data_IF_600754196070
#
_entry.id   IF_600754196070
#
_cell.length_a   1.000
_cell.length_b   1.000
_cell.length_c   1.000
_cell.angle_alpha   90.00
_cell.angle_beta   90.00
_cell.angle_gamma   90.00
#
_symmetry.space_group_name_H-M   'P 1'
#
loop_
_entity.id
_entity.type
_entity.pdbx_description
1 polymer ?
#
# COMPACT_ATOMS: atom_id res chain seq x y z
N UNK A 1 -59.41 -62.66 -16.78
CA UNK A 1 -58.81 -61.24 -17.79
C UNK A 1 -58.95 -59.98 -16.67
N UNK A 2 -57.46 -59.85 -16.34
CA UNK A 2 -57.57 -58.68 -14.98
C UNK A 2 -56.37 -57.57 -16.45
N UNK A 3 -57.16 -56.35 -16.50
CA UNK A 3 -56.80 -55.50 -16.62
C UNK A 3 -56.18 -54.47 -15.83
N UNK A 4 -54.98 -54.62 -15.76
CA UNK A 4 -53.96 -52.86 -14.84
C UNK A 4 -53.90 -52.00 -15.90
N UNK A 5 -54.73 -51.38 -15.06
CA UNK A 5 -55.18 -49.73 -15.76
C UNK A 5 -53.32 -48.84 -14.41
N UNK A 6 -52.51 -48.44 -15.76
CA UNK A 6 -51.25 -47.83 -15.06
C UNK A 6 -51.77 -46.61 -15.35
N UNK A 7 -51.51 -46.35 -13.97
CA UNK A 7 -52.31 -44.17 -13.80
C UNK A 7 -50.82 -43.80 -13.53
N UNK A 8 -50.05 -43.16 -14.40
CA UNK A 8 -49.16 -41.98 -15.40
C UNK A 8 -49.10 -41.03 -13.87
N UNK A 9 -47.98 -41.08 -13.55
CA UNK A 9 -47.69 -40.20 -12.27
C UNK A 9 -47.09 -39.29 -13.18
N UNK A 10 -48.02 -37.59 -13.08
CA UNK A 10 -47.51 -36.67 -14.15
C UNK A 10 -45.79 -36.18 -13.46
N UNK A 11 -45.33 -36.07 -14.11
CA UNK A 11 -44.04 -35.40 -14.04
C UNK A 11 -44.04 -34.13 -13.36
N UNK A 12 -43.39 -33.69 -12.46
CA UNK A 12 -43.28 -32.34 -11.33
C UNK A 12 -42.72 -31.54 -13.02
N UNK A 13 -43.07 -30.42 -12.79
CA UNK A 13 -42.70 -28.95 -13.87
C UNK A 13 -41.72 -29.02 -13.39
N UNK A 14 -40.61 -28.81 -14.30
CA UNK A 14 -39.23 -28.16 -13.97
C UNK A 14 -39.65 -27.01 -13.87
N UNK A 15 -39.29 -25.88 -13.06
CA UNK A 15 -39.72 -24.38 -12.93
C UNK A 15 -38.45 -24.39 -13.78
N UNK A 16 -38.91 -23.90 -15.25
CA UNK A 16 -37.92 -22.67 -15.98
C UNK A 16 -36.61 -21.89 -14.80
N UNK A 17 -35.47 -21.69 -15.23
CA UNK A 17 -35.12 -20.59 -14.59
C UNK A 17 -35.29 -19.18 -14.68
N UNK A 18 -35.75 -18.55 -14.14
CA UNK A 18 -36.67 -17.57 -14.31
C UNK A 18 -35.15 -16.37 -14.57
N UNK A 19 -35.14 -16.06 -15.96
CA UNK A 19 -33.75 -15.41 -16.75
C UNK A 19 -33.84 -14.12 -15.18
N UNK A 20 -32.76 -13.89 -14.79
CA UNK A 20 -32.97 -12.82 -13.99
C UNK A 20 -32.58 -11.76 -14.68
N UNK A 21 -32.98 -10.61 -14.89
CA UNK A 21 -32.87 -9.45 -15.89
C UNK A 21 -31.19 -9.19 -15.84
N UNK A 22 -30.87 -9.05 -16.67
CA UNK A 22 -29.10 -9.11 -16.86
C UNK A 22 -29.04 -7.26 -15.78
N UNK A 23 -28.00 -7.56 -14.67
CA UNK A 23 -27.97 -6.22 -14.20
C UNK A 23 -27.21 -5.20 -15.21
N UNK A 24 -26.82 -5.59 -15.69
CA UNK A 24 -25.96 -3.98 -16.60
C UNK A 24 -27.08 -3.52 -18.02
N UNK A 25 -27.99 -4.22 -18.44
CA UNK A 25 -28.90 -3.98 -19.57
C UNK A 25 -29.34 -2.65 -19.46
N UNK A 26 -29.00 -1.59 -19.91
CA UNK A 26 -29.42 0.00 -20.12
C UNK A 26 -29.28 0.96 -18.70
N UNK A 27 -27.73 -0.08 -17.48
CA UNK A 27 -27.72 0.69 -16.86
C UNK A 27 -26.84 2.05 -16.70
N UNK A 28 -27.61 3.21 -16.28
CA UNK A 28 -25.83 4.34 -16.50
C UNK A 28 -25.11 3.87 -14.42
N UNK A 29 -23.95 3.82 -14.86
CA UNK A 29 -23.36 3.76 -14.24
C UNK A 29 -22.47 5.51 -13.22
N UNK A 30 -22.32 5.74 -12.24
CA UNK A 30 -21.68 6.66 -11.92
C UNK A 30 -20.38 6.24 -10.87
N UNK A 31 -19.05 6.15 -11.96
CA UNK A 31 -17.85 6.05 -10.92
C UNK A 31 -17.14 7.26 -10.86
N UNK A 32 -16.69 7.31 -8.87
CA UNK A 32 -15.62 8.30 -8.52
C UNK A 32 -14.55 8.08 -8.61
N UNK A 33 -13.75 9.22 -9.34
CA UNK A 33 -12.35 8.74 -8.82
C UNK A 33 -11.47 9.52 -8.27
N UNK A 34 -11.20 9.13 -7.11
CA UNK A 34 -10.67 10.31 -5.80
C UNK A 34 -8.90 10.26 -5.85
N UNK A 35 -8.86 11.18 -6.19
CA UNK A 35 -7.16 11.81 -6.30
C UNK A 35 -6.44 11.33 -6.77
N UNK A 36 -6.62 10.63 -8.06
CA UNK A 36 -6.20 10.12 -8.87
C UNK A 36 -6.51 10.19 -10.39
N UNK A 37 -5.70 11.14 -10.63
CA UNK A 37 -6.11 12.29 -12.39
C UNK A 37 -5.84 10.66 -13.39
N UNK A 38 -4.90 9.99 -13.02
CA UNK A 38 -4.67 8.87 -14.45
C UNK A 38 -5.32 8.00 -14.25
N UNK A 39 -5.78 7.42 -13.41
CA UNK A 39 -7.15 6.55 -13.26
C UNK A 39 -8.20 7.09 -13.56
N UNK A 40 -8.49 8.19 -13.27
CA UNK A 40 -9.66 8.70 -14.20
C UNK A 40 -9.77 8.76 -15.35
N UNK A 41 -8.39 9.55 -16.19
CA UNK A 41 -8.56 9.22 -17.00
C UNK A 41 -8.64 7.65 -17.99
N UNK A 42 -7.96 7.32 -17.26
CA UNK A 42 -7.99 5.43 -17.69
C UNK A 42 -9.51 4.80 -17.87
N UNK A 43 -10.53 5.44 -16.59
CA UNK A 43 -11.59 5.31 -16.46
C UNK A 43 -12.60 5.82 -18.03
N UNK A 44 -12.27 7.43 -17.90
CA UNK A 44 -12.56 8.04 -19.11
C UNK A 44 -12.71 7.09 -20.70
N UNK A 45 -11.44 6.66 -20.93
CA UNK A 45 -10.73 5.68 -22.10
C UNK A 45 -12.02 4.75 -22.26
N UNK A 46 -12.03 3.85 -21.30
CA UNK A 46 -12.45 2.59 -21.18
C UNK A 46 -13.76 3.00 -21.36
N UNK A 47 -14.48 3.93 -21.46
CA UNK A 47 -16.56 3.68 -21.23
C UNK A 47 -16.87 3.17 -22.50
N UNK A 48 -15.93 3.39 -23.90
CA UNK A 48 -16.76 3.35 -24.92
C UNK A 48 -16.49 1.17 -24.97
N UNK A 49 -15.18 0.91 -24.87
CA UNK A 49 -15.10 -0.81 -24.29
C UNK A 49 -15.77 -1.06 -23.50
N UNK A 50 -16.91 -0.71 -22.70
CA UNK A 50 -17.67 -1.06 -21.11
C UNK A 50 -18.88 -1.13 -21.88
N UNK A 51 -19.13 -0.23 -22.52
CA UNK A 51 -20.91 -0.04 -23.34
C UNK A 51 -20.89 -0.79 -24.26
N UNK A 52 -19.57 -1.30 -24.90
CA UNK A 52 -19.89 -2.18 -26.41
C UNK A 52 -20.07 -3.47 -25.73
N UNK A 53 -19.19 -3.75 -24.22
CA UNK A 53 -19.33 -4.84 -23.93
C UNK A 53 -20.76 -5.50 -23.22
N UNK A 54 -21.47 -4.42 -22.52
CA UNK A 54 -22.33 -4.24 -21.67
C UNK A 54 -23.94 -3.79 -21.90
N UNK A 55 -23.68 -2.85 -22.37
CA UNK A 55 -24.70 -1.99 -22.69
C UNK A 55 -25.14 -0.93 -21.65
N UNK A 56 -23.94 -0.84 -21.19
CA UNK A 56 -23.99 0.18 -19.60
C UNK A 56 -23.58 1.11 -20.03
N UNK A 57 -24.04 2.75 -19.74
CA UNK A 57 -23.62 3.86 -19.78
C UNK A 57 -22.87 4.13 -19.01
N UNK A 58 -21.35 4.42 -18.42
CA UNK A 58 -20.42 4.88 -17.67
C UNK A 58 -20.44 6.47 -17.50
N UNK A 59 -20.39 7.07 -16.62
CA UNK A 59 -19.87 8.44 -16.37
C UNK A 59 -18.54 8.54 -15.10
N UNK A 60 -17.70 9.04 -15.72
CA UNK A 60 -16.57 9.31 -14.68
C UNK A 60 -16.47 10.85 -13.83
N UNK A 61 -16.56 10.77 -12.79
CA UNK A 61 -15.84 11.62 -11.77
C UNK A 61 -15.39 12.03 -11.20
N UNK A 62 -14.23 12.82 -10.93
CA UNK A 62 -13.24 13.40 -10.35
C UNK A 62 -13.00 13.99 -9.03
N UNK A 63 -13.32 14.01 -7.97
CA UNK A 63 -12.96 14.82 -6.83
C UNK A 63 -11.17 14.34 -6.15
N UNK A 64 -11.05 15.09 -5.44
CA UNK A 64 -10.25 15.41 -4.25
C UNK A 64 -10.31 13.85 -3.14
N UNK A 65 -8.88 14.11 -2.27
CA UNK A 65 -9.28 13.10 -1.09
C UNK A 65 -10.12 14.28 0.04
N UNK A 66 -10.18 15.28 0.10
CA UNK A 66 -10.83 16.61 0.76
C UNK A 66 -11.94 16.38 0.70
N UNK A 67 -12.64 16.41 -0.39
CA UNK A 67 -14.14 16.76 -0.83
C UNK A 67 -14.88 14.70 -0.26
N UNK A 68 -13.98 14.00 -0.21
CA UNK A 68 -14.22 12.55 -0.36
C UNK A 68 -14.80 12.27 1.50
N UNK A 69 -13.68 13.49 2.21
CA UNK A 69 -13.38 12.87 3.60
C UNK A 69 -14.22 13.45 3.81
N UNK A 70 -15.18 14.98 3.32
CA UNK A 70 -16.22 15.64 4.18
C UNK A 70 -17.37 15.30 3.78
N UNK A 71 -17.75 14.30 2.50
CA UNK A 71 -18.80 13.72 1.82
C UNK A 71 -19.46 12.95 2.84
N UNK A 72 -21.17 13.12 3.27
CA UNK A 72 -21.78 12.67 3.89
C UNK A 72 -22.87 11.26 3.18
N UNK A 73 -22.59 11.36 2.14
CA UNK A 73 -23.41 10.16 1.29
C UNK A 73 -22.27 10.71 -0.01
N UNK A 74 -22.64 9.31 -0.86
CA UNK A 74 -22.11 9.33 -2.27
C UNK A 74 -23.32 9.60 -3.08
N UNK A 75 -23.35 10.25 -4.36
CA UNK A 75 -23.99 9.79 -5.16
C UNK A 75 -23.48 9.28 -6.35
N UNK A 76 -22.45 8.47 -6.38
CA UNK A 76 -22.20 6.79 -7.07
C UNK A 76 -22.41 6.11 -6.78
N UNK A 77 -21.82 4.84 -7.83
CA UNK A 77 -22.70 3.52 -7.64
C UNK A 77 -21.19 3.06 -7.29
N UNK A 78 -20.28 3.49 -8.28
CA UNK A 78 -18.99 2.74 -7.62
C UNK A 78 -17.93 4.32 -7.07
N UNK A 79 -17.08 3.77 -6.61
CA UNK A 79 -15.84 4.82 -5.91
C UNK A 79 -14.61 4.12 -5.99
N UNK A 80 -13.59 4.82 -6.81
CA UNK A 80 -12.49 4.29 -6.58
C UNK A 80 -10.96 5.38 -5.68
N UNK A 81 -10.92 4.67 -4.77
CA UNK A 81 -10.21 5.53 -3.65
C UNK A 81 -8.85 5.24 -3.08
N UNK A 82 -7.89 6.40 -2.50
CA UNK A 82 -7.21 5.37 -1.65
C UNK A 82 -7.67 4.64 -0.55
N UNK A 83 -6.42 3.24 -0.81
CA UNK A 83 -6.67 2.47 0.56
C UNK A 83 -7.07 2.48 1.83
N UNK A 84 -6.26 3.80 2.28
CA UNK A 84 -6.18 3.94 3.64
C UNK A 84 -8.20 4.66 3.87
N UNK A 85 -8.56 4.76 3.02
CA UNK A 85 -10.11 5.46 2.94
C UNK A 85 -11.58 4.22 3.34
N UNK A 86 -11.04 3.21 3.32
CA UNK A 86 -11.55 1.73 3.82
C UNK A 86 -12.58 2.08 5.08
N UNK A 87 -11.79 2.11 6.08
CA UNK A 87 -12.11 2.01 7.31
C UNK A 87 -13.30 3.20 7.97
N UNK A 88 -12.24 4.07 7.64
CA UNK A 88 -13.64 5.76 7.65
C UNK A 88 -14.81 5.83 6.55
N UNK A 89 -14.87 4.97 5.61
CA UNK A 89 -15.94 4.85 5.00
C UNK A 89 -17.18 3.90 5.55
N UNK A 90 -16.29 2.81 5.30
CA UNK A 90 -16.92 1.27 6.87
C UNK A 90 -17.56 2.00 7.96
N UNK A 91 -17.19 2.22 8.74
CA UNK A 91 -17.53 2.91 9.70
C UNK A 91 -18.83 4.08 10.06
N UNK A 92 -18.39 4.61 8.93
CA UNK A 92 -20.24 5.66 8.55
C UNK A 92 -21.06 5.18 7.57
N UNK A 93 -20.85 3.91 7.17
CA UNK A 93 -21.66 2.66 6.82
C UNK A 93 -22.27 3.16 5.32
N UNK A 94 -20.94 3.96 4.66
CA UNK A 94 -20.98 4.27 3.74
C UNK A 94 -21.46 3.22 2.32
N UNK A 95 -20.94 2.07 2.53
CA UNK A 95 -20.53 2.03 1.46
C UNK A 95 -20.67 0.17 2.06
N UNK A 96 -21.33 -0.97 0.82
CA UNK A 96 -21.70 -2.11 0.95
C UNK A 96 -20.66 -3.08 0.54
N UNK A 97 -20.99 -4.75 1.56
CA UNK A 97 -19.71 -5.50 1.44
C UNK A 97 -19.53 -6.30 -0.19
N UNK A 98 -18.78 -6.67 -0.60
CA UNK A 98 -18.26 -7.41 -1.74
C UNK A 98 -19.08 -8.36 -1.45
N UNK A 99 -20.02 -8.78 -2.58
CA UNK A 99 -20.90 -10.07 -2.64
C UNK A 99 -19.69 -11.05 -2.58
N UNK A 100 -19.68 -12.03 -1.71
CA UNK A 100 -19.39 -13.39 -1.89
C UNK A 100 -19.01 -14.52 -2.78
N UNK A 101 -20.21 -13.89 -4.03
CA UNK A 101 -19.75 -14.87 -5.43
C UNK A 101 -18.72 -14.10 -6.28
N UNK A 102 -18.23 -12.90 -5.48
CA UNK A 102 -16.91 -12.32 -6.46
C UNK A 102 -16.03 -12.22 -5.57
N UNK A 103 -15.90 -12.67 -3.83
CA UNK A 103 -14.54 -12.86 -3.31
C UNK A 103 -14.39 -13.67 -2.73
N UNK A 104 -14.95 -14.92 -3.45
CA UNK A 104 -14.46 -16.72 -3.20
C UNK A 104 -13.42 -16.87 -3.83
N UNK A 105 -12.64 -17.10 -2.89
CA UNK A 105 -11.45 -17.94 -3.65
C UNK A 105 -11.68 -19.32 -4.71
N UNK A 106 -12.91 -19.52 -5.28
CA UNK A 106 -13.63 -20.57 -5.85
C UNK A 106 -13.48 -19.45 -7.67
N UNK A 107 -13.39 -18.30 -7.35
CA UNK A 107 -13.44 -17.37 -8.46
C UNK A 107 -11.67 -16.98 -8.47
N UNK A 108 -12.17 -17.27 -9.85
CA UNK A 108 -10.00 -17.43 -10.43
C UNK A 108 -9.58 -16.18 -10.14
N UNK A 109 -10.60 -14.63 -10.93
CA UNK A 109 -10.12 -13.53 -10.53
C UNK A 109 -9.39 -12.85 -9.10
N UNK A 110 -10.47 -13.67 -8.07
CA UNK A 110 -10.00 -13.49 -6.77
C UNK A 110 -9.02 -14.20 -6.37
N UNK A 111 -8.88 -15.73 -6.35
CA UNK A 111 -7.90 -16.65 -6.49
C UNK A 111 -6.50 -15.67 -6.58
N UNK A 112 -6.27 -14.90 -8.01
CA UNK A 112 -5.05 -14.39 -8.46
C UNK A 112 -4.55 -13.67 -7.77
N UNK A 113 -5.26 -12.42 -6.73
CA UNK A 113 -4.67 -11.43 -6.13
C UNK A 113 -3.69 -11.79 -5.30
N UNK A 114 -2.64 -11.32 -4.71
CA UNK A 114 -2.06 -11.31 -3.53
C UNK A 114 -2.61 -12.09 -2.21
N UNK A 115 -1.75 -12.50 -1.72
CA UNK A 115 -2.58 -12.84 -0.17
C UNK A 115 -3.10 -12.01 0.94
N UNK A 116 -2.12 -11.19 1.03
CA UNK A 116 -2.20 -10.11 2.36
C UNK A 116 -3.03 -8.71 1.57
N UNK A 117 -2.73 -8.90 0.12
CA UNK A 117 -4.08 -7.62 -0.67
C UNK A 117 -5.57 -8.01 0.15
N UNK A 118 -6.39 -9.85 -0.40
CA UNK A 118 -7.18 -10.00 -0.15
C UNK A 118 -7.42 -10.28 1.14
N UNK A 119 -6.94 -10.56 1.86
CA UNK A 119 -7.06 -11.10 3.68
C UNK A 119 -6.63 -9.58 4.42
N UNK A 120 -6.45 -8.76 3.74
CA UNK A 120 -6.07 -7.78 4.67
C UNK A 120 -6.23 -6.28 4.31
N UNK A 121 -6.04 -5.73 2.79
CA UNK A 121 -6.20 -4.72 2.67
C UNK A 121 -7.38 -4.25 2.22
N UNK A 122 -8.24 -5.27 1.74
CA UNK A 122 -9.95 -5.13 1.64
C UNK A 122 -10.79 -5.47 1.80
N UNK A 123 -10.38 -5.92 3.35
CA UNK A 123 -11.21 -6.62 5.21
C UNK A 123 -11.16 -5.48 5.52
N UNK A 124 -12.21 -5.16 6.19
CA UNK A 124 -12.94 -4.66 7.72
C UNK A 124 -13.48 -5.24 8.18
N UNK A 125 -13.05 -5.11 9.17
CA UNK A 125 -13.54 -6.07 10.57
C UNK A 125 -13.32 -8.08 9.82
N UNK A 126 -14.25 -8.27 9.87
CA UNK A 126 -14.58 -9.85 9.46
C UNK A 126 -15.02 -9.69 7.48
N UNK A 127 -15.22 -8.96 6.97
CA UNK A 127 -15.63 -8.78 5.71
C UNK A 127 -15.02 -8.25 5.16
N UNK A 128 -14.88 -8.70 3.40
CA UNK A 128 -14.31 -7.37 2.37
C UNK A 128 -15.47 -7.09 1.76
N UNK A 129 -14.88 -5.71 1.43
CA UNK A 129 -15.46 -4.47 1.83
C UNK A 129 -15.03 -3.63 0.26
N UNK A 130 -13.98 -3.81 -0.56
CA UNK A 130 -13.50 -3.57 -1.42
C UNK A 130 -12.86 -4.30 -2.43
N UNK A 131 -12.86 -4.06 -4.11
CA UNK A 131 -12.05 -4.35 -5.10
C UNK A 131 -10.45 -3.87 -5.30
N UNK A 132 -9.70 -5.20 -5.15
CA UNK A 132 -8.36 -4.04 -4.94
C UNK A 132 -7.75 -3.83 -6.47
N UNK A 133 -7.01 -2.57 -6.55
CA UNK A 133 -6.52 -2.28 -7.96
C UNK A 133 -5.06 -1.79 -7.26
N UNK A 134 -5.12 -2.56 -6.67
CA UNK A 134 -2.89 -2.54 -6.18
C UNK A 134 -2.57 -1.39 -5.32
N UNK A 135 -1.74 -2.09 -4.56
CA UNK A 135 -1.25 -1.06 -3.26
C UNK A 135 0.77 -1.41 -3.68
N UNK A 136 1.35 -0.07 -3.77
CA UNK A 136 2.88 -0.05 -3.34
C UNK A 136 3.51 -0.37 -1.63
N UNK A 137 4.46 -1.06 -2.03
CA UNK A 137 5.13 -0.85 -0.99
C UNK A 137 6.24 -0.79 -1.12
N UNK A 138 6.89 0.10 0.03
CA UNK A 138 8.11 0.71 -0.31
C UNK A 138 9.11 -0.25 -0.49
N UNK A 139 10.20 -0.31 -1.50
CA UNK A 139 11.40 -0.96 -1.85
C UNK A 139 12.62 0.01 -1.61
N UNK A 140 13.94 -0.53 -1.68
CA UNK A 140 15.25 0.04 -1.21
C UNK A 140 16.04 -0.26 -2.95
N UNK A 141 15.65 0.99 -3.49
CA UNK A 141 16.63 1.41 -4.86
C UNK A 141 17.86 1.43 -4.75
N UNK A 142 18.95 0.60 -5.40
CA UNK A 142 20.44 0.83 -5.33
C UNK A 142 21.18 0.89 -6.54
N UNK A 143 22.31 1.36 -6.33
CA UNK A 143 23.00 1.28 -7.25
C UNK A 143 24.19 -0.06 -7.64
N UNK A 144 23.74 -0.59 -8.34
CA UNK A 144 24.06 -1.96 -8.75
C UNK A 144 25.53 -2.43 -8.90
N UNK A 145 25.90 -1.06 -9.65
CA UNK A 145 27.61 -0.74 -9.91
C UNK A 145 28.34 -0.41 -8.75
N UNK A 146 27.65 0.07 -7.98
CA UNK A 146 28.48 0.68 -6.46
C UNK A 146 28.64 -0.45 -5.65
N UNK A 147 27.30 -1.43 -5.55
CA UNK A 147 27.63 -2.33 -4.58
C UNK A 147 28.44 -3.45 -5.70
N UNK A 148 28.22 -4.04 -6.21
CA UNK A 148 29.58 -4.44 -7.40
C UNK A 148 30.74 -4.20 -7.38
N UNK A 149 31.50 -2.89 -7.22
CA UNK A 149 32.36 -2.35 -6.96
C UNK A 149 33.24 -2.69 -5.93
N UNK A 150 31.94 -2.06 -4.86
CA UNK A 150 32.31 -2.84 -3.28
C UNK A 150 32.47 -3.91 -2.42
N UNK A 151 32.01 -5.11 -3.73
CA UNK A 151 31.95 -6.32 -2.91
C UNK A 151 30.52 -6.78 -2.05
N UNK A 152 29.61 -5.48 -2.35
CA UNK A 152 28.68 -5.21 -1.01
C UNK A 152 27.16 -6.41 -2.09
N UNK A 153 26.41 -6.44 -1.19
CA UNK A 153 25.17 -7.22 -1.32
C UNK A 153 24.17 -5.90 -0.93
N UNK A 154 23.40 -6.24 -1.68
CA UNK A 154 21.38 -5.37 -0.58
C UNK A 154 21.17 -5.20 0.20
N UNK A 155 21.19 -4.27 1.25
CA UNK A 155 21.15 -4.91 2.18
C UNK A 155 19.43 -5.65 3.10
N UNK A 156 20.32 -6.36 3.65
CA UNK A 156 19.16 -7.60 4.21
C UNK A 156 18.49 -6.99 5.71
N UNK A 157 19.12 -6.15 6.77
CA UNK A 157 19.32 -5.74 7.65
C UNK A 157 19.26 -4.33 8.02
N UNK A 158 18.22 -3.05 8.74
CA UNK A 158 18.59 -1.84 8.77
C UNK A 158 19.72 -1.23 9.45
N UNK A 159 21.02 -2.37 10.10
CA UNK A 159 22.14 -2.49 10.58
C UNK A 159 22.92 -2.37 9.26
N UNK A 160 23.12 -3.25 8.44
CA UNK A 160 23.79 -2.88 7.03
C UNK A 160 23.09 -2.03 6.03
N UNK A 161 21.80 -1.52 5.87
CA UNK A 161 21.08 -0.06 5.24
C UNK A 161 22.36 0.99 5.57
N UNK A 162 22.30 1.09 7.06
CA UNK A 162 22.72 2.22 7.42
C UNK A 162 24.05 1.94 7.22
N UNK A 163 25.42 1.39 7.25
CA UNK A 163 26.51 1.18 7.17
C UNK A 163 26.66 1.37 5.72
N UNK A 164 25.80 0.41 5.36
CA UNK A 164 25.50 0.33 3.28
C UNK A 164 25.36 1.85 3.00
N UNK A 165 24.47 3.05 3.44
CA UNK A 165 24.60 4.39 3.71
C UNK A 165 25.53 5.48 3.71
N UNK A 166 26.40 4.73 4.88
CA UNK A 166 27.73 5.90 5.36
C UNK A 166 28.92 5.61 4.06
N UNK A 167 28.85 4.61 3.89
CA UNK A 167 30.20 3.69 3.13
C UNK A 167 29.90 4.16 1.54
N UNK A 168 28.47 4.36 1.03
CA UNK A 168 28.22 5.32 0.00
C UNK A 168 28.07 6.23 0.10
N UNK A 169 27.74 7.19 1.30
CA UNK A 169 28.12 8.78 1.08
C UNK A 169 30.10 9.19 1.08
N UNK A 170 30.50 8.11 1.41
CA UNK A 170 32.36 8.64 1.22
C UNK A 170 32.53 8.54 -0.31
N UNK A 171 32.75 9.80 -1.06
CA UNK A 171 32.82 9.63 -2.32
C UNK A 171 34.28 9.31 -2.87
N UNK A 172 35.15 9.37 -1.79
CA UNK A 172 36.62 8.59 -2.20
C UNK A 172 36.68 7.29 -2.24
N UNK A 173 35.67 6.24 -1.63
CA UNK A 173 35.74 5.53 -1.83
C UNK A 173 35.10 4.61 -3.13
N UNK A 174 34.13 5.31 -3.39
CA UNK A 174 33.76 5.24 -4.90
C UNK A 174 34.16 5.42 -6.13
N UNK A 175 35.37 6.38 -6.60
CA UNK A 175 36.20 5.90 -7.13
C UNK A 175 35.90 7.10 -8.24
N UNK A 176 36.01 6.62 -9.82
CA UNK A 176 35.35 6.95 -10.96
C UNK A 176 34.10 6.60 -11.74
N UNK A 177 33.47 5.96 -9.98
CA UNK A 177 32.05 5.43 -10.72
C UNK A 177 31.25 6.84 -9.15
N UNK A 178 31.55 7.64 -8.91
CA UNK A 178 31.48 8.76 -8.04
C UNK A 178 30.59 9.98 -9.10
N UNK A 179 29.79 10.20 -8.68
CA UNK A 179 29.16 11.50 -9.42
C UNK A 179 29.97 12.15 -9.66
N UNK A 180 30.08 13.35 -10.69
CA UNK A 180 31.23 14.58 -10.77
C UNK A 180 30.73 15.39 -9.86
N UNK A 181 32.37 15.61 -9.41
CA UNK A 181 31.80 16.77 -7.76
C UNK A 181 31.14 18.02 -7.85
N UNK A 182 31.09 18.38 -9.11
CA UNK A 182 30.00 19.75 -9.30
C UNK A 182 28.45 19.69 -8.97
N UNK A 183 28.33 18.03 -9.05
CA UNK A 183 26.86 17.13 -8.33
C UNK A 183 26.93 17.69 -7.03
N UNK A 184 25.72 17.50 -6.19
CA UNK A 184 25.47 16.82 -5.05
C UNK A 184 25.29 15.00 -4.89
N UNK A 185 25.79 14.84 -4.06
CA UNK A 185 26.12 13.32 -4.30
C UNK A 185 25.46 12.94 -2.42
N UNK A 186 24.60 11.73 -2.26
CA UNK A 186 23.98 11.35 -1.14
C UNK A 186 24.31 9.60 -0.71
N UNK A 187 24.59 9.45 0.53
CA UNK A 187 24.44 7.75 0.67
C UNK A 187 23.15 7.22 0.27
N UNK A 188 22.05 8.14 0.83
CA UNK A 188 20.94 7.60 0.97
C UNK A 188 19.83 8.73 0.87
N UNK A 189 18.78 8.56 0.60
CA UNK A 189 17.64 8.94 0.68
C UNK A 189 16.33 8.49 0.87
N UNK A 190 15.59 9.41 1.93
CA UNK A 190 14.08 8.26 1.99
C UNK A 190 13.30 8.90 2.44
N UNK A 191 12.17 9.32 1.69
CA UNK A 191 10.89 10.28 1.62
C UNK A 191 10.39 10.22 3.14
N UNK A 192 10.71 11.65 3.69
CA UNK A 192 10.86 12.80 4.76
C UNK A 192 9.89 13.70 4.52
N UNK A 193 9.09 14.28 3.56
CA UNK A 193 7.86 15.15 3.36
C UNK A 193 6.56 14.98 4.55
N UNK A 194 5.87 15.66 4.40
CA UNK A 194 4.72 16.04 5.12
C UNK A 194 3.90 14.59 4.46
N UNK A 195 3.06 13.86 5.26
CA UNK A 195 2.95 12.72 5.14
C UNK A 195 3.63 11.61 4.46
N UNK A 196 4.45 11.30 4.37
CA UNK A 196 5.45 10.67 4.67
C UNK A 196 6.74 9.81 5.57
N UNK A 197 6.73 10.90 6.39
CA UNK A 197 8.08 10.48 7.35
C UNK A 197 7.59 9.51 8.40
N UNK A 198 6.62 10.07 8.99
CA UNK A 198 5.58 9.19 9.95
C UNK A 198 5.34 7.70 9.26
N UNK A 199 5.58 7.23 7.66
CA UNK A 199 4.92 6.02 7.04
C UNK A 199 6.80 5.46 7.02
N UNK A 200 7.85 5.96 6.15
CA UNK A 200 9.05 5.90 6.60
C UNK A 200 9.40 5.27 8.13
N UNK A 201 9.20 6.10 9.10
CA UNK A 201 9.51 5.72 10.47
C UNK A 201 8.43 4.45 10.46
N UNK A 202 7.12 4.27 10.71
CA UNK A 202 6.53 2.90 10.67
C UNK A 202 7.46 1.65 9.94
N UNK A 203 7.09 2.25 8.51
CA UNK A 203 8.44 0.95 7.81
C UNK A 203 9.39 0.83 7.98
N UNK A 204 10.40 1.35 8.74
CA UNK A 204 11.80 1.04 9.34
C UNK A 204 11.21 0.53 10.90
N UNK A 205 10.07 1.38 11.90
CA UNK A 205 10.44 0.06 12.75
C UNK A 205 9.43 -1.13 12.45
N UNK A 206 8.54 -1.61 11.63
CA UNK A 206 7.70 -2.30 11.84
C UNK A 206 8.72 -3.99 11.93
N UNK A 207 9.78 -4.78 11.74
CA UNK A 207 10.44 -5.47 11.80
C UNK A 207 11.11 -5.64 13.37
N UNK A 208 11.19 -4.43 14.30
CA UNK A 208 11.53 -4.37 15.65
C UNK A 208 10.40 -4.75 16.72
N UNK A 209 9.26 -3.79 15.98
CA UNK A 209 7.98 -3.81 16.56
C UNK A 209 6.71 -5.30 16.78
N UNK A 210 7.09 -5.95 15.32
CA UNK A 210 6.24 -7.13 15.09
C UNK A 210 6.70 -8.24 15.59
N UNK A 211 6.38 -8.16 16.78
CA UNK A 211 6.78 -9.80 17.89
C UNK A 211 5.86 -10.79 17.27
N UNK A 212 6.11 -11.95 17.20
CA UNK A 212 4.71 -12.67 17.04
C UNK A 212 3.63 -12.82 18.47
N UNK A 213 3.89 -12.39 19.46
CA UNK A 213 3.44 -12.30 20.49
C UNK A 213 2.53 -10.84 20.41
N UNK A 214 2.94 -9.63 19.80
CA UNK A 214 2.81 -8.58 19.91
C UNK A 214 1.25 -8.85 18.73
N UNK A 215 0.09 -8.99 18.97
CA UNK A 215 -1.10 -8.67 18.05
C UNK A 215 -0.97 -7.41 17.34
N UNK A 216 -1.11 -6.20 18.37
CA UNK A 216 -1.22 -4.97 18.02
C UNK A 216 0.34 -4.18 18.17
N UNK A 217 0.88 -3.11 17.37
CA UNK A 217 1.74 -2.64 17.05
C UNK A 217 1.39 -0.84 16.93
N UNK A 218 0.60 -0.51 16.94
CA UNK A 218 0.17 0.99 17.10
C UNK A 218 -0.49 1.46 18.18
N UNK A 219 -1.58 0.84 19.02
CA UNK A 219 -2.35 1.07 20.01
C UNK A 219 -2.40 -0.38 20.80
N UNK A 220 -2.36 -0.53 21.83
CA UNK A 220 -3.36 -1.16 22.78
C UNK A 220 -4.53 -1.56 22.82
N UNK A 221 -4.86 -2.87 21.88
CA UNK A 221 -5.99 -3.10 21.86
C UNK A 221 -7.09 -3.27 23.17
N UNK A 222 -6.61 -2.92 24.02
CA UNK A 222 -8.04 -3.05 25.20
C UNK A 222 -8.20 -0.93 25.84
N UNK A 223 -7.19 -0.73 25.40
CA UNK A 223 -7.15 0.92 26.11
C UNK A 223 -7.20 1.95 25.15
N UNK A 224 -6.48 1.72 23.86
CA UNK A 224 -6.38 2.88 22.90
C UNK A 224 -4.88 3.58 23.27
N UNK A 225 -4.24 2.85 24.33
CA UNK A 225 -3.49 3.93 24.63
C UNK A 225 -2.28 3.39 23.34
N UNK A 226 -1.59 4.66 22.97
CA UNK A 226 -0.32 4.38 21.76
C UNK A 226 0.90 3.98 22.43
N UNK A 227 1.68 3.17 21.02
CA UNK A 227 2.64 2.51 21.62
C UNK A 227 3.70 2.82 20.60
N UNK A 228 3.64 4.09 20.13
CA UNK A 228 4.46 5.00 18.93
C UNK A 228 5.63 5.59 20.04
N UNK A 229 5.86 5.47 21.02
CA UNK A 229 6.72 6.07 21.79
C UNK A 229 7.68 4.97 22.31
N UNK A 230 7.12 3.81 22.08
CA UNK A 230 7.84 2.54 22.53
C UNK A 230 9.29 2.14 21.89
N UNK A 231 10.05 1.27 22.53
CA UNK A 231 11.25 1.02 22.19
C UNK A 231 11.58 0.72 20.81
N UNK A 232 10.54 0.05 20.14
CA UNK A 232 11.34 -0.17 18.96
C UNK A 232 11.22 1.19 17.94
N UNK A 233 10.08 2.31 18.32
CA UNK A 233 9.90 3.38 17.45
C UNK A 233 11.03 4.34 17.18
N UNK A 234 11.70 4.41 18.97
CA UNK A 234 12.57 5.15 19.20
C UNK A 234 13.84 4.86 18.57
N UNK A 235 14.09 3.19 18.80
CA UNK A 235 15.18 2.97 17.83
C UNK A 235 15.07 3.21 16.40
N UNK A 236 14.05 2.85 15.67
CA UNK A 236 13.92 3.31 14.27
C UNK A 236 14.07 4.33 14.10
N UNK A 237 13.96 5.52 15.12
CA UNK A 237 13.61 6.84 14.94
C UNK A 237 15.56 7.45 15.19
N UNK A 238 16.23 6.48 16.02
CA UNK A 238 17.61 7.16 15.47
C UNK A 238 18.35 7.01 14.69
N UNK A 239 17.71 5.58 14.08
CA UNK A 239 18.85 4.89 12.98
C UNK A 239 18.33 6.34 11.28
N UNK A 240 17.20 6.07 11.83
CA UNK A 240 16.42 7.50 10.30
C UNK A 240 18.00 8.56 11.00
N UNK A 241 17.55 9.18 12.42
CA UNK A 241 18.27 10.36 11.79
C UNK A 241 19.46 10.14 12.04
N UNK A 242 20.27 9.31 12.22
CA UNK A 242 21.60 8.80 11.54
C UNK A 242 21.82 8.95 10.39
N UNK A 243 20.50 8.12 9.05
CA UNK A 243 20.84 8.08 8.01
C UNK A 243 20.43 9.39 7.11
N UNK A 244 19.93 10.24 7.82
CA UNK A 244 19.02 11.38 7.67
C UNK A 244 20.15 12.97 7.75
N UNK A 245 21.36 12.55 8.17
CA UNK A 245 22.51 12.86 8.20
C UNK A 245 23.55 13.20 6.47
N UNK A 246 23.25 11.86 6.13
CA UNK A 246 23.86 11.73 4.81
C UNK A 246 22.70 12.16 3.81
N UNK A 247 21.68 12.70 3.80
CA UNK A 247 20.92 13.01 3.20
C UNK A 247 20.58 14.72 2.31
N UNK A 248 20.26 15.07 1.54
CA UNK A 248 20.18 16.40 0.88
C UNK A 248 19.63 17.20 2.23
N UNK A 249 20.34 18.80 2.78
CA UNK A 249 19.82 19.51 3.22
C UNK A 249 18.50 19.75 3.23
N UNK A 250 17.36 19.25 2.18
CA UNK A 250 16.05 19.70 1.71
C UNK A 250 15.37 18.71 2.01
N UNK A 251 15.84 17.33 2.73
CA UNK A 251 15.40 15.95 2.61
C UNK A 251 14.48 16.29 3.60
N UNK A 252 13.75 17.22 4.35
CA UNK A 252 12.91 17.21 4.63
C UNK A 252 11.38 17.30 3.58
N UNK A 253 11.42 17.51 2.70
CA UNK A 253 10.66 18.29 1.44
C UNK A 253 10.63 16.57 0.37
N UNK A 254 11.10 15.81 0.76
CA UNK A 254 11.58 14.19 -0.14
C UNK A 254 10.04 13.52 0.22
N UNK A 255 9.56 13.38 -0.76
CA UNK A 255 8.28 12.36 -1.13
C UNK A 255 8.94 11.12 -1.79
N UNK A 256 8.44 9.90 -2.04
CA UNK A 256 8.73 9.03 -2.86
C UNK A 256 9.09 8.80 -4.16
N UNK A 257 8.23 9.91 -4.73
CA UNK A 257 8.37 10.05 -6.46
C UNK A 257 10.04 11.24 -6.32
N UNK A 258 10.20 12.74 -5.38
CA UNK A 258 11.04 12.73 -5.54
C UNK A 258 12.65 12.08 -5.03
N UNK A 259 12.18 11.08 -3.94
CA UNK A 259 13.54 10.32 -3.47
C UNK A 259 13.78 9.82 -4.69
N UNK A 260 12.70 9.02 -5.89
CA UNK A 260 13.45 7.68 -6.89
C UNK A 260 13.97 9.60 -7.92
N UNK A 261 13.20 10.44 -7.99
CA UNK A 261 13.83 11.24 -9.39
C UNK A 261 15.16 11.37 -8.85
N UNK A 262 15.47 11.73 -7.77
CA UNK A 262 16.86 11.80 -7.17
C UNK A 262 17.62 10.75 -7.30
N UNK A 263 17.50 9.43 -7.27
CA UNK A 263 18.05 8.24 -7.70
C UNK A 263 18.35 8.31 -9.26
N UNK A 264 17.29 8.23 -10.02
CA UNK A 264 17.37 8.53 -11.64
C UNK A 264 18.38 9.71 -11.98
N UNK A 265 18.78 10.54 -10.96
CA UNK A 265 19.46 11.89 -11.42
C UNK A 265 20.76 11.27 -11.24
N UNK A 266 21.00 10.31 -10.58
CA UNK A 266 22.23 9.39 -10.57
C UNK A 266 22.65 10.33 -9.02
N UNK A 267 22.12 10.99 -8.30
CA UNK A 267 22.21 12.19 -6.96
C UNK A 267 22.45 11.21 -5.87
N UNK A 268 22.15 9.79 -5.68
CA UNK A 268 22.51 8.76 -4.36
C UNK A 268 22.74 7.70 -5.02
N UNK A 269 23.53 6.95 -3.55
CA UNK A 269 24.04 5.40 -3.76
C UNK A 269 22.38 4.53 -3.52
N UNK A 270 21.66 4.81 -2.13
CA UNK A 270 20.25 4.02 -1.79
C UNK A 270 18.65 4.96 -2.06
N UNK A 271 18.11 4.43 -2.47
CA UNK A 271 16.56 5.28 -2.16
C UNK A 271 15.51 4.53 -1.98
N UNK A 272 14.58 4.89 -1.15
CA UNK A 272 13.42 4.55 -0.35
C UNK A 272 12.56 4.94 -1.48
N UNK A 273 11.83 4.14 -2.80
CA UNK A 273 10.35 4.85 -3.22
C UNK A 273 9.49 3.86 -3.43
N UNK A 274 9.06 2.93 -4.49
CA UNK A 274 8.46 2.18 -4.98
C UNK A 274 8.64 1.83 -6.68
N UNK A 275 8.80 1.34 -7.73
CA UNK A 275 8.36 1.39 -8.95
C UNK A 275 6.93 2.01 -9.65
N UNK A 276 7.12 2.51 -10.80
CA UNK A 276 6.11 2.95 -11.40
C UNK A 276 6.17 3.31 -12.71
N UNK A 277 5.10 2.44 -13.37
CA UNK A 277 5.14 2.68 -14.87
C UNK A 277 4.86 4.20 -15.60
N UNK A 278 4.16 5.18 -14.80
CA UNK A 278 4.20 6.62 -14.89
C UNK A 278 5.04 7.49 -14.45
N UNK A 279 6.03 6.50 -13.57
CA UNK A 279 7.22 7.84 -13.38
C UNK A 279 8.13 8.08 -14.78
N UNK A 280 8.00 9.58 -14.46
CA UNK A 280 8.87 10.31 -15.31
C UNK A 280 10.14 10.56 -14.80
N UNK A 281 10.94 9.51 -15.56
CA UNK A 281 12.64 10.17 -15.92
C UNK A 281 12.78 11.38 -16.50
N UNK A 282 13.32 12.63 -15.87
CA UNK A 282 13.93 13.83 -16.78
C UNK A 282 14.42 13.52 -18.16
N UNK A 283 13.92 13.69 -18.85
CA UNK A 283 14.46 14.04 -20.44
C UNK A 283 15.91 14.16 -20.30
N UNK A 284 16.53 14.83 -19.70
CA UNK A 284 18.17 15.73 -19.62
C UNK A 284 19.05 14.43 -18.86
N UNK A 285 18.12 13.51 -18.13
CA UNK A 285 19.24 12.35 -17.37
C UNK A 285 18.97 11.16 -18.52
N UNK A 286 21.03 11.05 -18.33
CA UNK A 286 21.05 9.59 -19.47
C UNK A 286 20.85 8.92 -18.07
N UNK A 287 20.09 8.41 -17.66
CA UNK A 287 18.98 7.31 -16.84
C UNK A 287 19.97 5.67 -16.88
N UNK A 288 20.49 5.70 -18.85
CA UNK A 288 21.42 4.64 -18.90
C UNK A 288 22.31 4.11 -18.20
N UNK A 289 23.09 5.62 -17.68
CA UNK A 289 24.44 5.56 -16.96
C UNK A 289 23.76 5.19 -15.31
N UNK A 290 22.69 4.88 -15.16
CA UNK A 290 22.41 4.62 -13.63
C UNK A 290 21.94 3.09 -13.27
N UNK A 291 22.79 2.60 -13.30
CA UNK A 291 22.20 0.77 -12.92
C UNK A 291 21.83 0.66 -12.27
N UNK A 292 20.38 0.23 -12.06
CA UNK A 292 19.58 0.03 -10.90
C UNK A 292 19.29 -1.00 -10.02
N UNK A 293 19.25 -1.25 -9.11
CA UNK A 293 18.74 -2.72 -8.28
C UNK A 293 17.60 -2.31 -7.55
N UNK A 294 16.65 -3.45 -7.41
CA UNK A 294 15.42 -3.01 -6.57
C UNK A 294 15.30 -4.20 -5.34
N UNK A 295 15.75 -3.79 -4.01
CA UNK A 295 15.67 -4.72 -3.29
C UNK A 295 14.11 -4.76 -2.10
N UNK A 296 13.94 -5.96 -1.27
CA UNK A 296 13.30 -5.49 -0.25
C UNK A 296 13.38 -4.38 0.62
N UNK A 297 12.69 -4.15 1.39
CA UNK A 297 12.97 -3.28 2.78
C UNK A 297 13.25 -3.65 3.64
N UNK A 298 15.17 -3.47 4.41
CA UNK A 298 15.70 -4.11 5.16
C UNK A 298 14.82 -4.80 5.87
N UNK A 299 15.10 -5.58 6.98
CA UNK A 299 14.51 -6.55 8.06
C UNK A 299 15.00 -5.75 9.46
N UNK A 300 15.26 -6.83 10.90
CA UNK A 300 15.66 -7.02 11.70
C UNK A 300 16.03 -8.51 12.12
N UNK A 301 17.31 -8.74 12.69
CA UNK A 301 17.71 -10.06 13.10
C UNK A 301 17.45 -9.78 14.97
N UNK A 302 16.85 -8.58 15.37
CA UNK A 302 16.38 -8.15 16.79
C UNK A 302 15.00 -8.03 16.35
N UNK A 303 14.10 -8.29 17.36
CA UNK A 303 12.21 -7.86 17.50
C UNK A 303 12.04 -7.47 19.14
N UNK A 304 11.30 -6.54 19.47
CA UNK A 304 10.91 -6.42 20.70
C UNK A 304 10.38 -7.23 21.45
N UNK A 305 10.02 -8.30 22.09
CA UNK A 305 8.83 -8.23 22.71
C UNK A 305 8.35 -7.71 23.61
N UNK A 306 7.15 -6.94 23.65
CA UNK A 306 6.53 -6.28 24.53
C UNK A 306 5.81 -6.84 25.70
N UNK A 307 5.42 -7.84 26.21
CA UNK A 307 4.84 -9.06 27.14
C UNK A 307 5.95 -9.04 28.11
N UNK A 308 7.35 -9.02 27.50
CA UNK A 308 8.66 -9.62 28.51
C UNK A 308 9.59 -8.42 28.90
N UNK A 309 8.95 -7.05 28.05
CA UNK A 309 9.78 -5.98 28.14
C UNK A 309 11.46 -6.01 27.76
N UNK A 310 11.67 -6.93 26.89
CA UNK A 310 12.78 -7.28 26.22
C UNK A 310 13.33 -7.50 24.67
N UNK A 311 14.58 -7.09 23.93
CA UNK A 311 14.65 -7.63 23.03
C UNK A 311 15.18 -8.80 22.69
N UNK A 312 14.50 -9.67 21.68
CA UNK A 312 14.96 -11.47 20.96
C UNK A 312 15.61 -11.02 20.11
N UNK A 313 16.51 -12.19 19.80
CA UNK A 313 16.80 -12.40 18.35
C UNK A 313 15.65 -13.20 17.83
N UNK A 314 15.93 -13.26 16.60
CA UNK A 314 14.70 -13.88 15.74
C UNK A 314 15.12 -15.17 15.55
N UNK A 315 14.44 -16.28 15.42
CA UNK A 315 15.50 -17.44 15.07
C UNK A 315 15.60 -17.34 13.62
N UNK A 316 16.83 -18.40 13.52
CA UNK A 316 17.98 -18.34 12.15
C UNK A 316 16.67 -19.30 10.67
N UNK A 317 15.57 -19.70 11.11
CA UNK A 317 14.32 -20.06 10.09
C UNK A 317 13.52 -18.73 10.25
N UNK A 318 13.63 -17.65 10.92
CA UNK A 318 12.55 -16.44 10.67
C UNK A 318 13.22 -15.35 9.78
N UNK A 319 12.22 -15.30 9.29
CA UNK A 319 12.05 -13.77 7.87
C UNK A 319 12.31 -12.54 9.02
N UNK A 320 13.50 -11.66 8.67
CA UNK A 320 13.67 -10.64 9.34
C UNK A 320 13.14 -9.42 8.85
N UNK A 321 11.84 -9.47 7.44
CA UNK A 321 11.53 -8.52 7.15
C UNK A 321 9.69 -8.77 7.50
N UNK A 322 9.37 -7.36 7.54
CA UNK A 322 7.84 -7.25 8.12
C UNK A 322 7.88 -6.08 7.10
N UNK A 323 7.17 -6.03 6.35
CA UNK A 323 6.52 -4.98 5.63
C UNK A 323 5.30 -4.27 6.08
N UNK A 324 5.52 -3.07 5.77
CA UNK A 324 4.47 -1.97 6.19
C UNK A 324 3.71 -1.65 4.89
N UNK A 325 2.36 -1.69 4.85
CA UNK A 325 0.98 -2.40 4.26
C UNK A 325 0.28 -1.14 3.73
N UNK A 326 -0.65 -0.87 3.40
CA UNK A 326 -1.82 0.35 3.03
C UNK A 326 -0.78 1.56 3.46
N UNK A 327 -0.20 2.20 2.69
CA UNK A 327 0.84 3.73 2.70
C UNK A 327 0.31 4.12 2.02
N UNK A 328 -0.09 3.79 0.90
CA UNK A 328 -0.92 4.20 -0.51
C UNK A 328 -1.85 3.24 -1.47
N UNK A 329 -2.06 3.71 -2.35
CA UNK A 329 -3.18 1.97 -3.02
C UNK A 329 -4.44 2.66 -3.77
N UNK A 330 -4.95 1.69 -4.21
CA UNK A 330 -6.33 1.83 -5.05
C UNK A 330 -7.31 0.74 -4.82
N UNK A 331 -8.35 1.01 -4.39
CA UNK A 331 -9.24 0.49 -3.96
C UNK A 331 -10.53 0.64 -4.50
N UNK A 332 -11.33 -0.14 -5.14
CA UNK A 332 -12.69 -0.14 -5.54
C UNK A 332 -14.27 -0.58 -4.60
N UNK A 333 -14.87 0.84 -3.98
CA UNK A 333 -15.92 0.42 -3.24
C UNK A 333 -17.54 0.39 -4.01
N UNK A 334 -18.02 0.26 -3.59
CA UNK A 334 -19.61 0.00 -4.65
C UNK A 334 -20.27 1.20 -2.76
N UNK A 335 -21.21 2.42 -3.66
CA UNK A 335 -22.10 3.09 -2.22
C UNK A 335 -23.44 2.20 -2.04
N UNK A 336 -23.11 2.54 -0.47
CA UNK A 336 -24.63 2.21 0.13
C UNK A 336 -26.03 2.66 -0.35
N UNK A 337 -25.86 3.35 -1.56
CA UNK A 337 -26.81 4.67 -1.73
C UNK A 337 -27.28 4.13 -3.21
N UNK A 338 -26.43 3.00 -3.95
CA UNK A 338 -26.18 3.24 -5.56
C UNK A 338 -27.70 2.16 -5.34
N UNK A 339 -28.36 1.90 -6.57
CA UNK A 339 -29.04 1.36 -7.16
C UNK A 339 -29.01 0.62 -8.34
N UNK A 340 -27.74 0.48 -8.79
CA UNK A 340 -27.17 -0.75 -9.50
C UNK A 340 -25.64 -1.17 -8.42
N UNK A 341 -25.95 -1.66 -7.22
CA UNK A 341 -24.89 -2.16 -6.88
C UNK A 341 -24.22 -3.65 -7.29
N UNK A 342 -24.91 -4.56 -7.81
CA UNK A 342 -24.66 -5.76 -8.83
C UNK A 342 -23.66 -5.11 -10.17
N UNK A 343 -24.39 -4.49 -11.08
CA UNK A 343 -23.52 -3.90 -11.69
C UNK A 343 -21.99 -2.59 -11.49
N UNK A 344 -22.11 -2.51 -10.05
CA UNK A 344 -21.23 -1.38 -10.10
C UNK A 344 -20.26 -2.93 -9.70
N UNK A 345 -20.45 -3.28 -9.05
CA UNK A 345 -19.24 -4.22 -8.95
C UNK A 345 -18.88 -5.50 -10.04
N UNK A 346 -20.05 -5.17 -10.90
CA UNK A 346 -19.28 -5.95 -12.40
C UNK A 346 -18.30 -4.99 -13.19
N UNK A 347 -18.42 -3.56 -12.71
CA UNK A 347 -17.73 -2.63 -13.39
C UNK A 347 -16.40 -2.85 -12.63
N UNK A 348 -16.75 -2.97 -11.34
CA UNK A 348 -15.00 -2.57 -10.64
C UNK A 348 -14.23 -3.95 -10.55
N UNK A 349 -14.73 -5.32 -10.76
CA UNK A 349 -14.65 -6.25 -11.00
C UNK A 349 -13.44 -5.86 -12.56
N UNK A 350 -14.25 -5.72 -13.82
CA UNK A 350 -14.03 -5.89 -14.94
C UNK A 350 -12.68 -5.03 -15.29
N UNK A 351 -12.46 -3.71 -14.02
CA UNK A 351 -11.40 -2.77 -14.21
C UNK A 351 -10.14 -3.41 -13.44
N UNK A 352 -10.61 -4.19 -12.31
CA UNK A 352 -9.58 -4.80 -11.60
C UNK A 352 -9.04 -6.07 -12.42
N UNK A 353 -9.50 -6.65 -13.49
CA UNK A 353 -9.01 -8.28 -13.52
C UNK A 353 -8.46 -7.91 -14.79
N UNK A 354 -8.11 -6.46 -14.74
CA UNK A 354 -7.43 -5.86 -16.40
C UNK A 354 -7.98 -6.83 -18.00
N UNK A 355 -9.25 -6.76 -17.96
CA UNK A 355 -10.27 -6.92 -18.94
C UNK A 355 -10.10 -6.40 -19.88
N UNK A 356 -10.10 -5.00 -19.50
CA UNK A 356 -9.95 -4.08 -20.63
C UNK A 356 -8.55 -3.95 -21.51
N UNK A 357 -9.04 -3.20 -22.78
CA UNK A 357 -7.52 -3.00 -23.56
C UNK A 357 -6.04 -2.58 -23.03
N UNK A 358 -5.90 -2.75 -21.73
CA UNK A 358 -4.87 -2.18 -21.49
C UNK A 358 -4.64 -1.89 -19.75
N UNK A 359 -3.69 -2.47 -19.03
CA UNK A 359 -3.85 -2.62 -17.62
C UNK A 359 -4.22 -1.17 -16.93
N UNK A 360 -5.10 -1.33 -16.19
CA UNK A 360 -5.90 0.08 -15.93
C UNK A 360 -5.48 0.48 -14.85
N UNK A 361 -4.85 -0.67 -13.63
CA UNK A 361 -4.35 -0.13 -12.58
C UNK A 361 -3.32 0.69 -12.90
N UNK A 362 -2.14 -0.15 -13.62
CA UNK A 362 -1.24 0.36 -13.90
C UNK A 362 -0.57 1.60 -14.42
N UNK A 363 -1.48 2.22 -14.70
CA UNK A 363 -2.01 4.06 -14.93
C UNK A 363 -1.45 5.03 -14.37
N UNK A 364 -1.96 4.06 -12.97
CA UNK A 364 -2.19 4.94 -11.46
C UNK A 364 -0.18 4.97 -11.29
N UNK A 365 0.24 6.19 -10.57
CA UNK A 365 1.61 6.29 -9.62
C UNK A 365 1.66 5.67 -8.22
N UNK A 366 0.25 5.59 -7.89
CA UNK A 366 0.16 5.04 -6.63
C UNK A 366 -0.46 3.80 -6.40
N UNK A 367 0.42 3.09 -7.44
CA UNK A 367 -0.21 1.22 -7.41
C UNK A 367 0.88 0.32 -7.83
N UNK A 368 0.90 -0.69 -7.57
CA UNK A 368 1.69 -1.57 -8.16
C UNK A 368 0.72 -2.94 -8.23
N UNK A 369 1.78 -4.16 -9.23
CA UNK A 369 1.17 -5.30 -9.27
C UNK A 369 0.67 -6.22 -7.94
N UNK A 370 -0.57 -7.21 -8.26
CA UNK A 370 -1.09 -6.90 -7.11
C UNK A 370 -1.72 -8.68 -7.51
N UNK A 371 -1.58 -9.25 -8.60
CA UNK A 371 -1.93 -10.68 -9.10
C UNK A 371 -0.51 -11.18 -9.53
N UNK A 372 -0.91 -12.43 -9.55
CA UNK A 372 0.02 -13.55 -9.47
C UNK A 372 -0.22 -13.57 -11.54
N UNK A 373 -1.16 -13.30 -12.27
CA UNK A 373 -1.25 -13.04 -13.43
C UNK A 373 -0.06 -12.09 -14.15
N UNK A 374 0.43 -11.05 -13.01
CA UNK A 374 0.52 -9.98 -13.42
C UNK A 374 2.52 -9.89 -13.32
N UNK A 375 2.84 -10.86 -12.70
CA UNK A 375 4.39 -10.96 -12.55
C UNK A 375 4.99 -11.47 -13.91
N UNK A 376 4.08 -11.98 -14.83
CA UNK A 376 4.46 -12.50 -15.93
C UNK A 376 4.94 -11.05 -16.93
N UNK A 377 4.26 -10.41 -16.62
CA UNK A 377 4.25 -8.72 -16.91
C UNK A 377 4.79 -7.98 -16.55
N UNK A 378 6.08 -7.63 -15.62
CA UNK A 378 6.08 -7.18 -14.47
C UNK A 378 6.88 -5.43 -15.19
N UNK A 379 7.28 -5.83 -16.43
CA UNK A 379 7.88 -4.84 -17.04
C UNK A 379 7.29 -3.50 -17.47
N UNK A 380 5.38 -3.75 -17.23
CA UNK A 380 4.56 -2.80 -17.74
C UNK A 380 4.08 -2.08 -16.36
N UNK A 381 5.12 -2.49 -15.32
CA UNK A 381 4.57 -1.88 -13.55
C UNK A 381 5.86 -0.70 -13.14
N UNK A 382 7.19 -1.05 -13.84
CA UNK A 382 7.63 -0.14 -13.35
C UNK A 382 8.38 0.65 -14.93
N UNK A 383 9.47 1.77 -14.32
CA UNK A 383 10.13 2.96 -14.77
C UNK A 383 10.63 2.35 -16.57
N UNK A 384 10.82 3.08 -17.46
CA UNK A 384 11.73 2.51 -18.91
C UNK A 384 13.05 2.42 -18.52
N UNK A 385 13.74 2.94 -17.81
CA UNK A 385 15.49 2.59 -17.02
C UNK A 385 15.56 1.16 -16.84
N UNK A 386 14.90 0.44 -16.00
CA UNK A 386 14.53 -0.57 -14.98
C UNK A 386 14.79 -1.71 -16.08
N UNK A 387 15.71 -2.62 -16.25
CA UNK A 387 16.15 -3.51 -16.77
C UNK A 387 14.81 -4.49 -16.48
N UNK A 388 14.20 -5.51 -17.64
CA UNK A 388 13.33 -6.61 -17.55
C UNK A 388 13.89 -7.33 -16.60
N UNK A 389 15.29 -7.81 -16.34
CA UNK A 389 15.80 -8.80 -15.46
C UNK A 389 15.27 -8.12 -14.13
N UNK A 390 15.79 -6.68 -13.68
CA UNK A 390 15.11 -6.55 -12.54
C UNK A 390 13.78 -6.16 -12.29
N UNK A 391 12.74 -6.20 -13.16
CA UNK A 391 11.40 -6.07 -13.32
C UNK A 391 10.99 -7.22 -12.76
N UNK A 392 11.47 -8.49 -13.01
CA UNK A 392 11.03 -9.82 -13.33
C UNK A 392 11.52 -10.01 -11.13
N UNK A 393 12.55 -9.98 -11.25
CA UNK A 393 13.32 -10.14 -9.85
C UNK A 393 12.33 -9.23 -8.60
N UNK A 394 11.84 -8.16 -9.10
CA UNK A 394 10.94 -7.02 -8.32
C UNK A 394 10.14 -7.69 -7.89
N UNK A 395 8.89 -8.47 -9.17
CA UNK A 395 7.86 -8.83 -9.20
C UNK A 395 7.38 -9.88 -8.49
N UNK A 396 8.71 -11.25 -8.41
CA UNK A 396 9.13 -11.86 -7.61
C UNK A 396 8.54 -11.88 -6.22
N UNK A 397 9.87 -10.33 -5.67
CA UNK A 397 10.15 -10.13 -4.32
C UNK A 397 8.91 -9.93 -3.87
N UNK A 398 8.36 -8.82 -4.71
CA UNK A 398 7.07 -8.35 -4.24
C UNK A 398 6.06 -9.05 -4.19
N UNK A 399 5.77 -10.44 -4.71
CA UNK A 399 4.86 -11.65 -4.31
C UNK A 399 5.43 -12.15 -3.24
N UNK A 400 6.47 -12.67 -2.73
CA UNK A 400 6.93 -13.00 -1.42
C UNK A 400 6.61 -12.04 -0.66
N UNK A 401 6.87 -10.80 -0.47
CA UNK A 401 6.61 -9.92 0.27
C UNK A 401 5.20 -9.80 0.72
N UNK A 402 4.11 -9.83 -0.16
CA UNK A 402 2.90 -10.23 -0.24
C UNK A 402 2.62 -11.24 0.77
N UNK A 403 2.89 -12.11 0.84
CA UNK A 403 2.62 -13.55 1.73
C UNK A 403 3.51 -13.90 2.91
N UNK A 404 4.02 -12.75 3.28
CA UNK A 404 4.94 -13.11 4.85
C UNK A 404 3.87 -13.73 5.64
N UNK A 405 4.07 -14.02 6.97
CA UNK A 405 3.39 -14.04 8.06
C UNK A 405 3.25 -12.84 8.87
N UNK A 406 4.18 -12.74 9.22
CA UNK A 406 3.99 -10.83 9.57
C UNK A 406 3.72 -9.72 9.07
N UNK A 407 3.06 -8.68 9.26
CA UNK A 407 2.99 -7.24 8.29
C UNK A 407 2.28 -6.38 9.45
N UNK A 408 3.16 -5.17 8.84
CA UNK A 408 2.21 -4.07 10.05
C UNK A 408 1.23 -3.26 8.83
N UNK A 409 0.02 -3.40 8.95
CA UNK A 409 -0.83 -2.16 8.78
C UNK A 409 -0.35 -0.69 8.73
N UNK A 410 -0.58 0.36 8.16
CA UNK A 410 -0.77 1.86 8.02
C UNK A 410 -2.02 1.97 8.86
N UNK A 411 -2.20 3.17 9.58
CA UNK A 411 -3.59 3.50 10.08
C UNK A 411 -4.69 3.57 9.10
N UNK A 412 -5.53 3.26 9.22
CA UNK A 412 -7.05 2.69 8.19
C UNK A 412 -8.01 3.62 9.04
N UNK A 413 -7.86 3.76 10.41
CA UNK A 413 -9.15 4.44 11.29
C UNK A 413 -9.18 6.17 10.89
N UNK A 414 -10.70 6.36 11.44
CA UNK A 414 -11.25 8.14 11.28
C UNK A 414 -9.94 8.63 12.15
N UNK A 415 -9.61 10.06 11.37
CA UNK A 415 -8.25 10.98 11.84
C UNK A 415 -7.21 10.60 11.70
N UNK A 416 -6.71 9.00 10.30
CA UNK A 416 -5.61 9.03 10.05
C UNK A 416 -4.82 9.81 9.75
N UNK A 417 -5.01 11.27 9.27
CA UNK A 417 -4.23 12.01 8.80
C UNK A 417 -3.81 12.80 9.98
N UNK A 418 -4.71 12.91 11.28
CA UNK A 418 -3.99 13.60 12.15
C UNK A 418 -3.20 12.94 12.55
N UNK A 419 -3.45 11.84 12.85
CA UNK A 419 -2.21 10.84 13.77
C UNK A 419 -1.13 10.46 12.82
N UNK A 420 -0.56 10.66 11.41
CA UNK A 420 0.46 10.59 10.59
C UNK A 420 1.02 12.14 11.04
N UNK A 421 0.68 13.46 10.72
CA UNK A 421 0.86 14.80 10.93
C UNK A 421 2.11 14.93 12.61
N UNK A 422 1.16 13.86 13.14
CA UNK A 422 1.80 14.17 14.69
C UNK A 422 3.28 13.22 14.47
N UNK A 423 3.15 12.02 13.79
CA UNK A 423 4.14 11.35 13.95
C UNK A 423 5.42 12.14 12.86
N UNK A 424 4.97 12.62 11.76
CA UNK A 424 6.17 13.48 10.85
C UNK A 424 6.33 14.60 11.52
N UNK A 425 5.83 15.45 12.09
CA UNK A 425 6.05 16.10 12.99
C UNK A 425 7.72 15.79 14.58
N UNK A 426 6.81 14.69 14.64
CA UNK A 426 8.23 14.18 15.37
C UNK A 426 9.58 13.80 14.62
N UNK A 427 9.75 12.87 13.77
CA UNK A 427 10.48 12.82 12.96
C UNK A 427 10.95 13.98 12.47
N UNK A 428 10.56 15.18 12.09
CA UNK A 428 11.05 16.42 11.85
C UNK A 428 12.09 17.08 13.16
N UNK A 429 10.96 16.72 14.21
CA UNK A 429 12.01 17.84 15.46
C UNK A 429 13.16 16.81 15.93
N UNK A 430 12.89 15.29 15.60
CA UNK A 430 14.16 14.54 15.56
C UNK A 430 15.38 14.85 14.84
N UNK A 431 15.21 14.71 13.44
CA UNK A 431 16.16 15.47 12.42
C UNK A 431 16.50 16.16 12.51
N UNK A 432 15.80 17.30 12.62
CA UNK A 432 16.26 18.50 13.13
C UNK A 432 17.37 19.22 14.39
N UNK A 433 16.73 18.32 15.11
CA UNK A 433 17.77 18.10 16.28
C UNK A 433 16.88 19.18 17.46
N UNK A 434 16.21 19.18 17.08
CA UNK A 434 14.49 20.12 18.12
C UNK A 434 14.76 19.56 19.67
N UNK A 435 14.59 18.03 19.37
CA UNK A 435 13.98 16.80 20.14
C UNK A 435 14.99 15.88 19.95
N UNK A 436 15.45 15.30 21.47
CA UNK A 436 15.63 13.91 21.36
C UNK A 436 14.53 13.16 20.44
N UNK A 437 15.04 11.76 19.83
CA UNK A 437 14.23 10.45 19.47
C UNK A 437 12.77 10.54 20.26
N UNK A 438 13.22 10.25 21.57
CA UNK A 438 12.62 9.59 22.66
C UNK A 438 11.35 10.87 23.22
N UNK A 439 11.47 11.62 23.11
CA UNK A 439 11.04 12.99 23.60
C UNK A 439 10.09 13.34 22.19
N UNK A 440 10.30 13.39 21.09
CA UNK A 440 9.49 13.63 20.22
C UNK A 440 8.45 12.53 19.85
N UNK A 441 8.92 11.31 20.07
CA UNK A 441 7.67 10.33 20.24
C UNK A 441 6.68 10.09 21.29
N UNK A 442 7.62 10.28 22.36
CA UNK A 442 6.19 10.99 23.40
C UNK A 442 5.38 12.08 23.43
N UNK A 443 5.86 13.17 22.84
CA UNK A 443 4.96 13.93 22.51
C UNK A 443 3.84 13.91 21.32
N UNK A 444 4.42 12.63 20.14
CA UNK A 444 3.98 12.52 19.35
C UNK A 444 2.85 11.08 19.96
N UNK A 445 2.76 10.37 21.24
CA UNK A 445 1.73 9.41 21.38
C UNK A 445 1.11 10.36 22.49
N UNK A 446 1.46 11.57 22.86
CA UNK A 446 0.58 12.63 23.65
C UNK A 446 -0.36 13.05 22.72
N UNK A 447 0.05 13.41 21.56
CA UNK A 447 -1.16 13.91 20.90
C UNK A 447 -1.93 13.10 20.38
N UNK A 448 -1.50 11.75 19.96
CA UNK A 448 -2.35 10.21 19.27
C UNK A 448 -3.93 9.99 20.74
N UNK A 449 -3.16 9.94 21.98
CA UNK A 449 -4.36 10.51 22.99
C UNK A 449 -5.38 11.13 22.70
N UNK A 450 -5.15 12.45 22.43
CA UNK A 450 -6.17 13.72 22.20
C UNK A 450 -6.86 13.29 21.06
N UNK A 451 -6.35 12.64 20.38
CA UNK A 451 -7.05 13.06 18.61
C UNK A 451 -8.21 11.51 19.12
N UNK A 452 -7.61 10.67 19.53
CA UNK A 452 -8.38 9.26 19.81
C UNK A 452 -9.71 10.14 21.00
N UNK A 453 -9.47 10.79 22.15
CA UNK A 453 -10.74 11.53 23.11
C UNK A 453 -11.28 12.03 22.46
N UNK A 454 -11.07 12.81 21.53
CA UNK A 454 -11.77 13.86 20.60
C UNK A 454 -12.23 13.14 19.54
N UNK A 455 -12.47 12.33 18.99
CA UNK A 455 -12.58 11.43 18.20
C UNK A 455 -13.84 10.47 18.59
N UNK A 456 -13.70 10.19 20.07
CA UNK A 456 -14.57 9.18 20.86
C UNK A 456 -13.49 8.06 21.28
N UNK A 457 -13.09 7.63 22.00
CA UNK A 457 -12.03 6.42 22.64
C UNK A 457 -13.06 5.17 21.87
N UNK A 458 -14.08 4.93 22.38
CA UNK A 458 -14.26 3.50 22.21
C UNK A 458 -14.73 3.56 20.40
N UNK A 459 -15.32 4.30 19.84
CA UNK A 459 -15.50 4.40 18.50
C UNK A 459 -14.01 4.11 17.53
N UNK A 460 -13.11 4.68 18.04
CA UNK A 460 -11.87 4.72 17.59
C UNK A 460 -10.82 2.76 17.92
N UNK A 461 -11.20 2.69 19.07
CA UNK A 461 -11.24 1.45 19.78
C UNK A 461 -11.70 -0.07 18.69
N UNK A 462 -13.17 0.14 18.65
CA UNK A 462 -13.98 -0.37 17.58
C UNK A 462 -13.02 -0.57 15.82
N UNK A 463 -13.27 0.81 15.57
CA UNK A 463 -12.63 0.77 14.40
C UNK A 463 -11.46 0.38 13.78
N UNK A 464 -10.00 0.30 15.05
CA UNK A 464 -8.72 -0.10 15.06
C UNK A 464 -9.06 -1.67 15.21
N UNK A 465 -10.14 -2.29 15.98
CA UNK A 465 -10.12 -3.55 15.85
C UNK A 465 -10.81 -4.11 14.69
N UNK A 466 -11.53 -3.46 13.95
CA UNK A 466 -11.60 -3.84 12.46
C UNK A 466 -10.80 -3.86 11.87
N UNK A 467 -10.05 -2.92 11.84
CA UNK A 467 -8.30 -2.49 11.13
C UNK A 467 -7.57 -3.54 11.13
N UNK A 468 -7.84 -4.55 12.20
CA UNK A 468 -7.03 -5.93 12.60
C UNK A 468 -7.24 -6.94 12.22
N UNK A 469 -8.68 -6.72 11.42
CA UNK A 469 -9.66 -8.08 11.58
C UNK A 469 -10.56 -8.94 12.75
N UNK A 470 -10.49 -8.12 13.72
CA UNK A 470 -11.48 -8.51 14.93
C UNK A 470 -12.36 -7.66 14.65
N UNK A 471 -13.36 -7.99 15.43
CA UNK A 471 -14.68 -7.97 16.07
C UNK A 471 -14.72 -7.20 17.37
N UNK A 472 -15.39 -5.94 17.67
CA UNK A 472 -15.18 -5.56 19.40
C UNK A 472 -15.71 -6.46 20.37
#
# INVERSE_FOLDING_TARGET
LLCLILAGCPKPAVDEPVDEPDPLAGATLRLLVVGDEALAKAAEQARGEWNAQTGSELLVERIDEQAMADAKTFEADAVICPSHQLGPLAERELIVPVPEKIASVKSQGWADVFELVRHCEVVWGQSVRAVPFGSPVLVCYYRADLLEKLGRQPPETWAEYGELAQLLADRKKLGDLAVPHDRPWHGAIEPLADGWAGLTLLARAAPYAKHPSNYSTLFDIETMEPLVDGPPLVRALEELVAVAKLAPADALKCDPAAARALFWQGRCGLALSWPSSTATVADDVDSSTVPAGLAELPGSVEVYNREEHRWQTRGEADDPRVPLLGISGRIGLVGRASEHPQAAFQLLRWMSEDLSAGQFSATSPATTLFRRSQVKSARAWVERPIASETASRYAEGLQQTLRRPQWLFGLRIPGRREYLAALDRAVHAAISGEQPPADALRAAAGQWRKISEKRGLERQKTAYLHGLGLEP
#
